data_IF_539609473413
#
_entry.id   IF_539609473413
#
_cell.length_a   1.000
_cell.length_b   1.000
_cell.length_c   1.000
_cell.angle_alpha   90.00
_cell.angle_beta   90.00
_cell.angle_gamma   90.00
#
_symmetry.space_group_name_H-M   'P 1'
#
loop_
_entity.id
_entity.type
_entity.pdbx_description
1 polymer ?
#
# COMPACT_ATOMS: atom_id res chain seq x y z
N UNK A 1 26.20 31.04 -25.38
CA UNK A 1 26.42 30.85 -24.62
C UNK A 1 24.83 30.65 -23.48
N UNK A 2 25.62 30.25 -22.58
CA UNK A 2 24.15 28.80 -21.86
C UNK A 2 22.84 29.79 -21.05
N UNK A 3 21.94 28.78 -21.10
CA UNK A 3 21.09 28.83 -20.13
C UNK A 3 19.95 27.60 -20.20
N UNK A 4 21.18 26.49 -19.19
CA UNK A 4 20.59 25.52 -19.13
C UNK A 4 19.33 25.69 -17.92
N UNK A 5 18.14 25.00 -18.69
CA UNK A 5 17.01 25.00 -17.40
C UNK A 5 16.80 24.00 -16.58
N UNK A 6 17.42 24.81 -15.59
CA UNK A 6 17.35 24.33 -14.17
C UNK A 6 15.67 23.72 -13.60
N UNK A 7 15.44 22.58 -14.20
CA UNK A 7 14.55 22.19 -13.19
C UNK A 7 15.19 21.83 -11.48
N UNK A 8 14.00 22.73 -11.04
CA UNK A 8 13.90 23.19 -9.60
C UNK A 8 13.29 21.70 -8.95
N UNK A 9 14.41 20.70 -8.89
CA UNK A 9 14.17 19.68 -7.67
C UNK A 9 13.02 20.30 -6.63
N UNK A 10 11.67 19.94 -6.96
CA UNK A 10 10.57 20.46 -5.73
C UNK A 10 11.40 19.26 -4.83
N UNK A 11 11.35 19.51 -3.07
CA UNK A 11 11.44 19.37 -1.98
C UNK A 11 10.37 18.00 -2.28
N UNK A 12 11.06 16.71 -2.38
CA UNK A 12 9.98 15.32 -2.57
C UNK A 12 10.02 15.22 -0.97
N UNK A 13 8.93 15.31 -0.81
CA UNK A 13 8.22 15.27 0.76
C UNK A 13 8.23 14.07 0.56
N UNK A 14 9.22 13.34 1.18
CA UNK A 14 9.39 11.74 1.59
C UNK A 14 7.77 11.10 2.50
N UNK A 15 7.46 12.10 3.46
CA UNK A 15 6.65 11.46 4.20
C UNK A 15 5.30 11.30 3.90
N UNK A 16 4.97 11.75 2.68
CA UNK A 16 3.29 11.49 1.98
C UNK A 16 3.16 10.41 0.97
N UNK A 17 4.13 9.82 0.47
CA UNK A 17 4.09 8.93 -0.22
C UNK A 17 3.42 6.88 0.78
N UNK A 18 4.26 6.86 1.44
CA UNK A 18 3.78 5.84 2.42
C UNK A 18 2.39 5.58 3.05
N UNK A 19 2.05 7.25 3.39
CA UNK A 19 0.33 6.95 3.86
C UNK A 19 -0.69 6.49 2.79
N UNK A 20 -0.20 7.29 1.84
CA UNK A 20 -0.96 6.92 0.03
C UNK A 20 -0.71 5.42 -0.09
N UNK A 21 0.55 4.93 -0.08
CA UNK A 21 0.08 3.10 0.09
C UNK A 21 -0.02 2.67 1.13
N UNK A 22 -0.66 3.08 2.09
CA UNK A 22 -1.72 2.64 3.41
C UNK A 22 -2.81 2.16 2.75
N UNK A 23 -3.37 3.47 2.38
CA UNK A 23 -4.35 3.89 1.68
C UNK A 23 -4.93 2.81 0.73
N UNK A 24 -3.69 2.58 -0.50
CA UNK A 24 -3.95 2.02 -1.35
C UNK A 24 -3.81 0.63 -0.92
N UNK A 25 -3.41 -0.09 0.06
CA UNK A 25 -4.20 -1.03 0.11
C UNK A 25 -5.44 -1.46 1.02
N UNK A 26 -5.68 -0.51 1.69
CA UNK A 26 -6.77 -0.60 1.96
C UNK A 26 -8.27 -0.42 0.91
N UNK A 27 -7.66 0.31 -0.11
CA UNK A 27 -9.09 0.62 -0.69
C UNK A 27 -9.10 -0.85 -1.67
N UNK A 28 -7.67 -1.84 -2.06
CA UNK A 28 -7.60 -3.19 -2.81
C UNK A 28 -8.16 -3.99 -1.93
N UNK A 29 -7.89 -4.20 -0.76
CA UNK A 29 -8.72 -5.07 0.20
C UNK A 29 -10.24 -4.86 0.08
N UNK A 30 -10.66 -3.87 -0.13
CA UNK A 30 -12.07 -3.57 -0.23
C UNK A 30 -12.68 -4.07 -1.44
N UNK A 31 -11.53 -3.89 -2.33
CA UNK A 31 -11.91 -4.22 -3.78
C UNK A 31 -12.61 -5.73 -3.99
N UNK A 32 -11.34 -6.19 -3.61
CA UNK A 32 -11.25 -7.72 -3.55
C UNK A 32 -11.97 -8.55 -2.62
N UNK A 33 -11.68 -8.22 -1.87
CA UNK A 33 -12.68 -8.72 -0.19
C UNK A 33 -14.22 -8.31 0.19
N UNK A 34 -14.83 -7.11 -0.10
CA UNK A 34 -16.02 -6.65 -0.74
C UNK A 34 -16.27 -6.19 1.10
N UNK A 35 -14.91 -5.89 2.11
CA UNK A 35 -15.62 -5.21 3.57
C UNK A 35 -13.93 -4.81 4.17
N UNK A 36 -13.85 -3.84 5.08
CA UNK A 36 -12.82 -3.33 5.37
C UNK A 36 -11.50 -4.09 6.19
N UNK A 37 -10.80 -4.10 5.95
CA UNK A 37 -9.62 -4.99 6.74
C UNK A 37 -9.64 -4.82 8.47
N UNK A 38 -9.83 -4.23 8.65
CA UNK A 38 -9.96 -3.49 10.29
C UNK A 38 -11.36 -2.89 10.64
N UNK A 39 -12.12 -3.61 11.62
CA UNK A 39 -13.15 -2.90 12.27
C UNK A 39 -13.00 -3.33 14.00
N UNK A 40 -13.23 -2.20 15.06
CA UNK A 40 -13.24 -1.22 14.68
C UNK A 40 -12.00 -0.22 14.07
N UNK A 41 -12.37 1.08 13.46
CA UNK A 41 -11.96 1.55 12.83
C UNK A 41 -9.89 2.35 13.49
N UNK A 42 -10.01 2.12 14.82
CA UNK A 42 -9.19 2.11 15.61
C UNK A 42 -8.35 1.03 15.68
N UNK A 43 -8.38 0.00 14.99
CA UNK A 43 -7.09 -1.14 15.19
C UNK A 43 -6.10 -1.00 13.64
N UNK A 44 -5.34 -0.14 13.90
CA UNK A 44 -4.84 0.12 12.50
C UNK A 44 -3.51 -0.58 12.63
N UNK A 45 -3.12 -0.83 14.29
CA UNK A 45 -1.86 -1.51 14.51
C UNK A 45 -2.07 -2.74 14.52
N UNK A 46 -3.13 -3.36 13.90
CA UNK A 46 -3.60 -5.24 13.81
C UNK A 46 -2.88 -5.56 12.65
N UNK A 47 -1.99 -6.38 12.62
CA UNK A 47 -1.83 -7.06 11.13
C UNK A 47 -3.55 -7.72 10.51
N UNK A 48 -3.16 -7.72 9.00
CA UNK A 48 -4.31 -7.72 8.21
C UNK A 48 -4.76 -8.86 8.48
N UNK A 49 -5.91 -9.59 8.24
CA UNK A 49 -6.18 -10.87 8.56
C UNK A 49 -7.07 -11.15 6.91
N UNK A 50 -6.78 -12.37 6.18
CA UNK A 50 -8.10 -12.34 5.08
C UNK A 50 -9.10 -13.85 5.52
N UNK A 51 -10.06 -13.46 5.57
CA UNK A 51 -10.52 -14.60 5.88
C UNK A 51 -11.29 -15.44 4.83
N UNK A 52 -11.38 -16.65 4.86
CA UNK A 52 -11.22 -17.50 4.14
C UNK A 52 -12.78 -17.90 3.36
N UNK A 53 -13.50 -17.48 4.08
CA UNK A 53 -15.25 -17.05 3.28
C UNK A 53 -15.21 -16.05 1.91
N UNK A 54 -14.24 -15.48 2.15
CA UNK A 54 -13.98 -13.84 1.05
C UNK A 54 -12.87 -14.34 0.36
N UNK A 55 -11.86 -14.84 0.28
CA UNK A 55 -9.94 -14.61 0.29
C UNK A 55 -9.76 -16.33 -0.41
N UNK A 56 -10.75 -17.55 -0.52
CA UNK A 56 -10.52 -18.28 -0.53
C UNK A 56 -9.76 -18.43 -2.30
N UNK A 57 -10.53 -17.96 -3.33
CA UNK A 57 -10.51 -17.89 -4.85
C UNK A 57 -9.30 -16.83 -4.94
N UNK A 58 -9.12 -15.64 -3.76
CA UNK A 58 -8.19 -14.80 -4.26
C UNK A 58 -6.32 -15.25 -4.23
N UNK A 59 -5.75 -15.18 -5.30
CA UNK A 59 -4.44 -15.25 -5.05
C UNK A 59 -3.57 -15.37 -4.34
N UNK A 60 -2.56 -15.80 -4.12
CA UNK A 60 -1.19 -15.97 -2.90
C UNK A 60 -0.78 -14.29 -3.02
N UNK A 61 -0.64 -13.83 -4.06
CA UNK A 61 0.63 -12.82 -4.90
C UNK A 61 -0.22 -11.32 -4.33
N UNK A 62 -1.83 -11.95 -4.45
CA UNK A 62 -2.83 -10.49 -4.23
C UNK A 62 -2.76 -10.35 -2.29
N UNK A 63 -2.65 -11.27 -1.83
CA UNK A 63 -2.76 -11.02 -0.40
C UNK A 63 -1.22 -10.42 0.11
N UNK A 64 -0.49 -10.92 -0.59
CA UNK A 64 0.91 -10.78 -0.05
C UNK A 64 1.46 -9.50 -0.83
N UNK A 65 0.52 -8.51 -1.76
CA UNK A 65 0.80 -7.47 -2.23
C UNK A 65 -0.03 -6.62 -0.63
N UNK A 66 -1.33 -6.85 -0.44
CA UNK A 66 -2.13 -6.30 0.12
C UNK A 66 -1.15 -6.12 1.63
N UNK A 67 -0.87 -7.25 2.09
CA UNK A 67 0.32 -7.28 3.76
C UNK A 67 1.50 -6.71 3.33
N UNK A 68 1.37 -5.96 2.43
CA UNK A 68 2.86 -5.07 2.19
C UNK A 68 2.95 -3.92 1.61
N UNK A 69 1.45 -3.36 1.40
CA UNK A 69 1.20 -2.06 1.52
C UNK A 69 0.60 -1.51 3.13
N UNK A 70 0.17 -2.84 3.66
CA UNK A 70 -0.16 -2.58 5.05
C UNK A 70 0.74 -2.99 6.08
N UNK A 71 1.65 -2.58 6.02
CA UNK A 71 2.66 -3.12 6.86
C UNK A 71 2.27 -1.80 7.99
N UNK A 72 2.43 -2.57 9.21
CA UNK A 72 2.23 -1.23 10.33
C UNK A 72 3.37 -0.45 10.30
N UNK A 73 4.79 -0.76 10.29
CA UNK A 73 5.85 -0.12 10.55
C UNK A 73 6.16 0.37 8.89
N UNK A 74 5.89 1.71 8.96
CA UNK A 74 6.42 2.23 7.45
C UNK A 74 7.28 2.13 6.78
N UNK A 75 8.34 1.80 6.99
CA UNK A 75 9.98 1.61 6.41
C UNK A 75 9.78 0.26 5.60
N UNK A 76 8.90 -0.53 6.36
CA UNK A 76 8.38 -2.17 5.67
C UNK A 76 8.39 -2.15 4.82
N UNK A 77 6.60 -0.67 4.87
CA UNK A 77 5.63 -1.08 3.82
C UNK A 77 6.18 -0.66 2.28
N UNK A 78 5.63 -1.44 1.48
CA UNK A 78 6.07 -0.91 0.17
C UNK A 78 5.87 0.57 -0.61
N UNK A 79 6.96 0.91 -1.29
CA UNK A 79 6.49 2.65 -1.74
C UNK A 79 6.56 2.11 -3.32
N UNK A 80 6.28 3.13 -4.09
CA UNK A 80 5.56 3.09 -5.23
C UNK A 80 6.36 2.42 -5.97
N UNK A 81 7.52 2.65 -6.34
CA UNK A 81 8.65 1.78 -7.36
C UNK A 81 8.46 0.27 -7.09
N UNK A 82 8.84 0.35 -5.73
CA UNK A 82 8.70 -1.47 -5.33
C UNK A 82 7.16 -2.20 -5.57
N UNK A 83 5.91 -1.18 -5.76
CA UNK A 83 4.51 -1.87 -5.47
C UNK A 83 4.59 -2.31 -7.09
N UNK A 84 4.95 -1.23 -8.25
CA UNK A 84 4.76 -1.70 -9.55
C UNK A 84 5.82 -3.06 -9.93
N UNK A 85 6.42 -3.11 -9.49
CA UNK A 85 7.71 -3.80 -9.62
C UNK A 85 7.05 -5.93 -9.34
N UNK A 86 5.81 -5.23 -8.38
CA UNK A 86 5.67 -6.41 -7.57
C UNK A 86 4.79 -7.69 -8.18
N UNK A 87 5.05 -8.84 -7.79
CA UNK A 87 4.66 -10.03 -9.01
C UNK A 87 2.59 -9.76 -9.05
N UNK A 88 1.72 -9.30 -8.50
CA UNK A 88 0.92 -9.38 -8.74
C UNK A 88 0.04 -7.81 -9.01
#
# INVERSE_FOLDING_TARGET
MTTRMVIRKGKESNFNNKVDMWALGIIIYILLGGYRPFYPCSRFEEKVTFHERYWFNISSEAKNFIQSLLQINPSKRLNVIEAIDHPW
#
